data_IF_168149589580
#
_entry.id   IF_168149589580
#
_cell.length_a   1.000
_cell.length_b   1.000
_cell.length_c   1.000
_cell.angle_alpha   90.00
_cell.angle_beta   90.00
_cell.angle_gamma   90.00
#
_symmetry.space_group_name_H-M   'P 1'
#
loop_
_entity.id
_entity.type
_entity.pdbx_description
1 polymer ?
#
# COMPACT_ATOMS: atom_id res chain seq x y z
N UNK A 1 -14.35 -6.67 17.43
CA UNK A 1 -14.37 -7.49 16.04
C UNK A 1 -12.97 -8.02 17.07
N UNK A 2 -13.36 -9.42 15.68
CA UNK A 2 -11.60 -9.91 15.98
C UNK A 2 -10.95 -9.38 14.46
N UNK A 3 -9.90 -8.23 15.14
CA UNK A 3 -9.30 -8.09 14.03
C UNK A 3 -8.15 -9.13 12.86
N UNK A 4 -8.40 -9.38 11.87
CA UNK A 4 -7.45 -9.98 11.30
C UNK A 4 -5.79 -10.16 10.93
N UNK A 5 -5.93 -8.61 11.28
CA UNK A 5 -4.16 -8.48 11.89
C UNK A 5 -4.03 -8.40 13.39
N UNK A 6 -3.23 -9.59 13.93
CA UNK A 6 -2.81 -8.59 15.51
C UNK A 6 -2.50 -7.03 15.93
N UNK A 7 -2.78 -6.88 16.90
CA UNK A 7 -1.98 -5.33 17.32
C UNK A 7 -0.74 -5.74 17.14
N UNK A 8 -0.50 -6.48 17.52
CA UNK A 8 1.38 -6.38 17.06
C UNK A 8 1.87 -6.24 15.70
N UNK A 9 2.00 -6.99 15.02
CA UNK A 9 1.18 -6.72 13.53
C UNK A 9 1.48 -5.67 12.63
N UNK A 10 0.53 -5.04 13.50
CA UNK A 10 0.02 -3.57 12.73
C UNK A 10 1.38 -2.54 13.41
N UNK A 11 1.10 -2.79 14.68
CA UNK A 11 2.60 -2.26 15.69
C UNK A 11 3.87 -2.15 14.95
N UNK A 12 4.56 -3.54 14.20
CA UNK A 12 5.43 -3.30 13.76
C UNK A 12 5.68 -2.98 12.73
N UNK A 13 4.25 -3.31 11.43
CA UNK A 13 4.41 -2.52 10.33
C UNK A 13 4.37 -0.89 10.33
N UNK A 14 3.54 -0.44 11.20
CA UNK A 14 3.90 1.33 12.02
C UNK A 14 5.00 1.73 12.42
N UNK A 15 5.81 1.06 13.13
CA UNK A 15 7.27 1.43 13.87
C UNK A 15 7.97 1.17 12.59
N UNK A 16 8.46 0.62 11.62
CA UNK A 16 8.95 0.36 10.27
C UNK A 16 8.86 1.44 9.68
N UNK A 17 7.35 1.76 9.21
CA UNK A 17 7.18 3.02 8.59
C UNK A 17 7.44 4.45 8.75
N UNK A 18 7.52 4.40 10.48
CA UNK A 18 7.95 5.97 10.77
C UNK A 18 9.00 6.00 10.99
N UNK A 19 9.92 5.23 10.91
CA UNK A 19 11.29 4.98 11.13
C UNK A 19 11.90 5.48 9.63
N UNK A 20 11.29 4.80 8.49
CA UNK A 20 11.77 5.29 7.46
C UNK A 20 11.41 6.47 6.59
N UNK A 21 10.51 6.89 6.95
CA UNK A 21 10.02 8.32 6.84
C UNK A 21 10.41 9.33 7.53
N UNK A 22 10.74 8.95 8.62
CA UNK A 22 11.89 10.14 9.83
C UNK A 22 13.19 10.12 8.92
N UNK A 23 13.81 9.25 8.22
CA UNK A 23 15.17 8.99 7.56
C UNK A 23 15.08 10.10 6.45
N UNK A 24 13.92 9.64 5.56
CA UNK A 24 13.92 10.21 4.47
C UNK A 24 13.28 11.95 4.22
N UNK A 25 12.81 12.43 5.02
CA UNK A 25 12.58 13.81 5.32
C UNK A 25 13.70 14.42 5.39
N UNK A 26 14.30 14.00 6.77
CA UNK A 26 16.04 14.40 7.34
C UNK A 26 17.09 14.33 6.23
N UNK A 27 17.01 13.39 5.44
CA UNK A 27 17.87 13.16 4.19
C UNK A 27 17.48 14.30 2.99
N UNK A 28 16.21 14.78 2.83
CA UNK A 28 16.08 15.89 1.80
C UNK A 28 15.77 17.08 2.04
N UNK A 29 16.58 17.36 3.62
CA UNK A 29 16.17 18.71 4.64
C UNK A 29 14.46 19.18 4.18
N UNK A 30 13.56 18.26 3.91
CA UNK A 30 12.03 18.48 3.45
C UNK A 30 11.47 18.73 5.11
N UNK A 31 10.73 20.18 5.47
CA UNK A 31 9.95 20.55 6.65
C UNK A 31 8.59 19.35 6.59
N UNK A 32 8.39 18.47 7.58
CA UNK A 32 7.35 17.70 7.18
C UNK A 32 6.28 17.81 6.83
N UNK A 33 6.02 19.61 7.67
CA UNK A 33 4.97 20.64 7.64
C UNK A 33 4.79 20.98 6.54
N UNK A 34 5.07 21.11 5.64
CA UNK A 34 4.72 22.24 4.73
C UNK A 34 4.69 21.60 3.29
N UNK A 35 4.65 20.16 2.93
CA UNK A 35 3.99 19.10 1.74
C UNK A 35 3.13 18.50 1.85
N UNK A 36 2.38 18.27 0.94
CA UNK A 36 1.28 17.10 0.22
C UNK A 36 -0.19 17.34 0.05
N UNK A 37 -0.40 17.37 -1.01
CA UNK A 37 -1.79 16.75 -2.03
C UNK A 37 -2.22 16.13 -3.45
N UNK A 38 -2.73 15.35 -3.64
CA UNK A 38 -3.14 15.02 -4.26
C UNK A 38 -4.28 13.74 -4.34
N UNK A 39 -5.13 13.57 -4.19
CA UNK A 39 -6.18 12.32 -3.75
C UNK A 39 -5.60 11.27 -2.47
N UNK A 40 -6.50 11.12 -1.37
CA UNK A 40 -6.41 10.50 -0.35
C UNK A 40 -5.87 9.10 0.05
N UNK A 41 -4.72 8.88 0.20
CA UNK A 41 -4.13 7.65 0.09
C UNK A 41 -4.36 7.38 1.97
N UNK A 42 -4.97 6.41 2.60
CA UNK A 42 -4.71 6.17 3.66
C UNK A 42 -3.69 5.98 4.56
N UNK A 43 -3.03 5.38 4.03
CA UNK A 43 -1.26 5.05 4.45
C UNK A 43 -0.51 6.31 4.89
N UNK A 44 -1.08 7.49 3.79
CA UNK A 44 -0.07 8.51 3.90
C UNK A 44 -0.72 9.88 4.68
N UNK A 45 -2.24 9.88 4.85
CA UNK A 45 -2.82 10.11 6.30
C UNK A 45 -2.47 9.78 7.40
N UNK A 46 -2.70 8.77 7.73
CA UNK A 46 -1.96 7.95 8.95
C UNK A 46 -0.92 8.33 9.34
N UNK A 47 0.32 8.21 8.23
CA UNK A 47 1.83 8.75 8.52
C UNK A 47 2.16 10.15 8.64
N UNK A 48 1.30 11.19 8.05
CA UNK A 48 0.76 12.59 8.55
C UNK A 48 0.62 13.00 9.57
N UNK A 49 -0.57 12.04 10.39
CA UNK A 49 -0.71 12.12 11.67
C UNK A 49 -0.11 12.40 12.83
N UNK A 50 0.69 10.75 12.53
CA UNK A 50 1.64 10.30 13.79
C UNK A 50 3.35 11.10 13.56
N UNK A 51 3.61 11.51 12.23
CA UNK A 51 5.16 11.93 12.43
C UNK A 51 4.63 13.64 12.93
N UNK A 52 3.68 14.42 12.62
CA UNK A 52 3.41 15.42 12.54
C UNK A 52 2.53 16.03 14.06
N UNK A 53 1.92 14.89 14.79
CA UNK A 53 0.97 14.85 15.69
C UNK A 53 0.23 15.48 15.07
N UNK A 54 -0.77 15.51 13.99
CA UNK A 54 -1.84 16.14 13.59
C UNK A 54 -3.00 15.13 14.15
N UNK A 55 -4.19 16.14 14.69
CA UNK A 55 -5.63 15.39 14.66
C UNK A 55 -6.85 15.88 13.71
N UNK A 56 -8.01 15.13 13.98
CA UNK A 56 -8.59 14.83 12.77
C UNK A 56 -9.09 16.09 11.98
N UNK A 57 -8.96 17.87 13.14
CA UNK A 57 -9.67 18.81 12.08
C UNK A 57 -8.10 19.33 11.53
N UNK A 58 -6.85 19.56 12.24
CA UNK A 58 -5.33 19.73 11.30
C UNK A 58 -5.73 18.99 10.76
N UNK A 59 -6.00 17.61 10.33
CA UNK A 59 -5.98 16.97 9.17
C UNK A 59 -6.68 17.52 7.83
N UNK A 60 -7.51 18.69 7.84
CA UNK A 60 -8.52 19.23 6.79
C UNK A 60 -7.89 20.11 6.38
N UNK A 61 -6.62 20.89 6.56
CA UNK A 61 -5.67 21.77 6.04
C UNK A 61 -4.96 21.18 4.52
N UNK A 62 -5.14 21.51 3.28
CA UNK A 62 -4.38 21.59 2.18
C UNK A 62 -3.14 21.78 2.00
N UNK A 63 -1.90 21.09 1.79
CA UNK A 63 -0.62 21.36 1.61
C UNK A 63 -0.07 21.11 0.39
N UNK A 64 0.56 22.05 -0.46
CA UNK A 64 1.25 20.96 -1.70
C UNK A 64 2.33 20.38 -1.27
N UNK A 65 2.43 18.86 -1.91
CA UNK A 65 3.99 18.34 -2.26
C UNK A 65 4.51 18.91 -4.09
N UNK A 66 5.53 19.33 -4.22
CA UNK A 66 5.87 18.89 -5.54
C UNK A 66 5.74 17.45 -5.67
N UNK A 67 5.03 16.49 -6.63
CA UNK A 67 4.72 15.42 -6.82
C UNK A 67 5.96 14.75 -7.49
N UNK A 68 7.00 15.27 -7.31
CA UNK A 68 8.25 14.88 -7.68
C UNK A 68 9.51 13.84 -7.23
N UNK A 69 9.05 13.49 -5.70
CA UNK A 69 10.26 12.77 -5.22
C UNK A 69 9.53 11.47 -5.22
N UNK A 70 10.45 10.41 -5.89
CA UNK A 70 10.50 9.59 -6.55
C UNK A 70 10.65 8.44 -5.59
N UNK A 71 11.72 8.84 -4.63
CA UNK A 71 12.10 7.98 -3.00
C UNK A 71 10.27 7.76 -2.00
N UNK A 72 10.10 9.02 -2.29
CA UNK A 72 8.74 8.57 -1.14
C UNK A 72 7.68 8.11 -2.22
N UNK A 73 7.84 8.47 -3.49
CA UNK A 73 6.57 7.25 -3.73
C UNK A 73 6.58 5.64 -4.26
N UNK A 74 7.92 5.47 -4.07
CA UNK A 74 8.46 4.06 -4.48
C UNK A 74 8.30 3.34 -2.61
N UNK A 75 8.79 4.52 -1.74
CA UNK A 75 8.32 3.98 -0.33
C UNK A 75 6.48 3.62 -0.21
N UNK A 76 6.15 4.41 -0.29
CA UNK A 76 4.98 4.39 -0.34
C UNK A 76 4.36 2.57 -0.99
N UNK A 77 4.40 2.71 -2.02
CA UNK A 77 4.16 1.39 -3.02
C UNK A 77 4.76 0.45 -2.35
N UNK A 78 5.99 -0.08 -1.37
CA UNK A 78 6.86 -1.11 -0.52
C UNK A 78 6.06 -1.10 0.20
N UNK A 79 4.73 0.00 1.24
CA UNK A 79 4.33 -0.35 2.05
C UNK A 79 3.12 -1.36 2.14
N UNK A 80 2.63 -1.29 0.61
CA UNK A 80 1.38 -2.02 0.46
C UNK A 80 1.74 -3.52 0.18
N UNK A 81 3.11 -3.92 -0.05
CA UNK A 81 3.59 -4.90 0.07
C UNK A 81 3.97 -5.27 0.97
N UNK A 82 4.31 -4.67 2.27
CA UNK A 82 4.99 -5.37 3.23
C UNK A 82 3.66 -5.51 4.10
N UNK A 83 2.67 -5.13 3.77
CA UNK A 83 0.93 -5.57 4.27
C UNK A 83 0.91 -6.77 3.93
N UNK A 84 1.04 -7.09 2.86
CA UNK A 84 0.51 -8.58 2.22
C UNK A 84 1.54 -9.99 2.95
N UNK A 85 2.67 -9.18 2.80
CA UNK A 85 3.78 -9.93 3.34
C UNK A 85 3.78 -10.29 4.68
N UNK A 86 3.08 -9.39 5.59
CA UNK A 86 2.69 -9.56 7.10
C UNK A 86 1.45 -10.32 6.92
N UNK A 87 0.34 -10.58 6.24
CA UNK A 87 -1.05 -11.01 6.43
C UNK A 87 -0.61 -12.87 7.06
N UNK A 88 0.16 -13.64 6.17
CA UNK A 88 0.44 -14.92 6.88
C UNK A 88 1.82 -15.11 6.49
N UNK A 89 2.45 -16.50 6.72
CA UNK A 89 3.21 -17.02 6.00
C UNK A 89 3.75 -17.40 4.96
N UNK A 90 2.19 -17.24 4.69
CA UNK A 90 1.62 -18.16 2.86
C UNK A 90 2.29 -17.55 1.75
N UNK A 91 2.09 -15.65 2.39
CA UNK A 91 2.89 -14.51 1.23
C UNK A 91 4.27 -14.94 1.35
N UNK A 92 5.10 -14.46 0.21
CA UNK A 92 6.33 -14.30 0.06
C UNK A 92 6.33 -13.50 -1.09
N UNK A 93 7.80 -12.83 -0.94
CA UNK A 93 8.57 -12.00 -2.09
C UNK A 93 8.34 -13.34 -3.27
N UNK A 94 8.48 -13.50 -4.67
CA UNK A 94 8.70 -13.73 -5.73
C UNK A 94 10.25 -13.68 -6.39
N UNK A 95 10.76 -14.74 -6.41
CA UNK A 95 11.91 -14.86 -6.88
C UNK A 95 12.22 -13.64 -8.15
N UNK A 96 10.91 -13.76 -8.77
CA UNK A 96 11.28 -12.26 -9.81
C UNK A 96 10.37 -12.09 -10.12
N UNK A 97 10.48 -10.68 -10.98
CA UNK A 97 9.13 -9.74 -11.56
C UNK A 97 8.37 -9.13 -11.21
N UNK A 98 7.58 -9.89 -10.19
CA UNK A 98 6.37 -9.03 -9.75
C UNK A 98 6.55 -8.84 -7.78
N UNK A 99 5.75 -8.33 -7.64
CA UNK A 99 5.97 -7.50 -6.02
C UNK A 99 5.94 -8.60 -5.13
N UNK A 100 4.70 -9.39 -5.67
CA UNK A 100 4.33 -10.01 -3.77
C UNK A 100 3.71 -11.44 -4.84
N UNK A 101 3.22 -12.58 -4.01
CA UNK A 101 3.18 -13.84 -4.21
C UNK A 101 2.69 -15.03 -3.09
N UNK A 102 1.61 -15.92 -3.33
CA UNK A 102 1.00 -16.79 -2.60
C UNK A 102 2.76 -18.25 -2.87
N UNK A 103 2.89 -18.92 -1.86
CA UNK A 103 3.89 -19.57 -1.71
C UNK A 103 3.63 -20.84 -2.38
N UNK A 104 1.87 -21.66 -2.54
CA UNK A 104 1.45 -22.64 -3.19
C UNK A 104 1.63 -22.08 -5.14
N UNK A 105 1.92 -21.14 -5.08
CA UNK A 105 1.51 -20.74 -6.34
C UNK A 105 0.29 -20.49 -7.73
N UNK A 106 -0.58 -20.66 -6.10
CA UNK A 106 -2.08 -19.81 -6.71
C UNK A 106 -2.26 -18.59 -7.15
N UNK A 107 -1.38 -17.67 -6.72
CA UNK A 107 -1.49 -16.32 -7.08
C UNK A 107 0.28 -15.45 -7.23
N UNK A 108 -0.11 -14.69 -8.03
CA UNK A 108 1.06 -13.55 -7.97
C UNK A 108 0.69 -12.33 -8.45
N UNK A 109 1.30 -11.11 -7.83
CA UNK A 109 0.55 -9.87 -7.71
C UNK A 109 1.69 -8.90 -8.19
N UNK A 110 1.33 -7.88 -8.76
CA UNK A 110 1.73 -6.56 -8.98
C UNK A 110 0.74 -5.39 -8.45
N UNK A 111 1.44 -4.54 -7.45
CA UNK A 111 1.26 -3.57 -6.51
C UNK A 111 1.50 -2.35 -7.21
N UNK A 112 0.55 -1.62 -7.21
CA UNK A 112 0.74 0.39 -7.24
C UNK A 112 0.39 0.94 -6.92
N UNK A 113 1.06 1.92 -5.88
CA UNK A 113 -0.07 3.19 -5.40
C UNK A 113 -1.00 3.99 -5.94
N UNK A 114 -0.67 4.62 -7.48
CA UNK A 114 -1.47 5.08 -7.99
C UNK A 114 -1.49 4.57 -9.23
N UNK A 115 -3.35 4.64 -10.38
CA UNK A 115 -3.45 4.31 -11.43
C UNK A 115 -2.47 5.10 -12.25
N UNK A 116 -1.87 6.26 -11.59
CA UNK A 116 -0.74 7.50 -12.54
C UNK A 116 0.07 7.16 -12.68
N UNK A 117 0.86 6.03 -11.67
CA UNK A 117 2.57 6.15 -11.66
C UNK A 117 3.00 5.24 -12.71
N UNK A 118 2.25 4.99 -13.36
CA UNK A 118 2.93 3.39 -14.49
C UNK A 118 2.66 4.51 -15.89
N UNK A 119 3.91 4.59 -16.45
CA UNK A 119 4.18 5.07 -17.95
C UNK A 119 3.01 4.03 -18.85
N UNK A 120 2.43 4.15 -19.61
CA UNK A 120 1.76 3.70 -20.59
C UNK A 120 2.62 2.41 -21.09
N UNK A 121 3.60 2.97 -21.99
CA UNK A 121 4.76 1.71 -21.93
C UNK A 121 5.15 0.65 -20.83
N UNK A 122 5.22 0.97 -19.65
CA UNK A 122 5.31 -0.19 -18.19
C UNK A 122 4.12 -0.85 -18.56
N UNK A 123 2.84 -0.44 -18.50
CA UNK A 123 1.68 -1.82 -18.63
C UNK A 123 1.69 -2.80 -19.27
N UNK A 124 2.34 -2.73 -20.59
CA UNK A 124 2.50 -4.15 -21.57
C UNK A 124 3.54 -4.44 -20.39
N UNK A 125 4.96 -4.31 -20.09
CA UNK A 125 6.00 -4.50 -19.41
C UNK A 125 5.08 -5.52 -18.11
N UNK A 126 4.41 -5.04 -17.77
CA UNK A 126 4.12 -5.69 -16.49
C UNK A 126 2.87 -6.78 -16.80
N UNK A 127 2.06 -6.95 -18.36
CA UNK A 127 1.50 -7.92 -18.85
C UNK A 127 2.38 -9.26 -19.19
N UNK A 128 3.62 -8.90 -19.84
CA UNK A 128 4.66 -9.60 -20.26
C UNK A 128 4.89 -10.08 -18.96
N UNK A 129 5.68 -9.82 -18.11
CA UNK A 129 6.05 -10.42 -16.69
C UNK A 129 4.71 -11.26 -16.13
N UNK A 130 3.93 -10.71 -15.85
CA UNK A 130 2.89 -11.52 -15.57
C UNK A 130 2.28 -12.53 -16.08
N UNK A 131 2.66 -12.59 -17.81
CA UNK A 131 2.47 -13.94 -18.81
C UNK A 131 3.56 -14.99 -17.92
N UNK A 132 5.13 -14.27 -18.20
CA UNK A 132 6.00 -15.17 -17.74
C UNK A 132 6.07 -15.73 -16.56
N UNK A 133 5.64 -15.18 -15.50
CA UNK A 133 5.20 -16.47 -14.43
C UNK A 133 3.93 -17.25 -14.01
N UNK A 134 3.32 -17.13 -14.72
CA UNK A 134 2.38 -17.79 -15.50
C UNK A 134 2.81 -19.43 -16.36
N UNK A 135 3.58 -18.90 -17.36
CA UNK A 135 4.20 -19.96 -18.38
C UNK A 135 5.49 -20.53 -17.85
N UNK A 136 6.13 -20.33 -17.11
CA UNK A 136 7.73 -20.68 -16.46
C UNK A 136 7.72 -20.49 -15.30
N UNK A 137 6.98 -19.74 -14.56
CA UNK A 137 6.92 -20.10 -12.76
C UNK A 137 6.03 -20.98 -12.18
N UNK A 138 4.78 -20.99 -12.86
CA UNK A 138 4.17 -22.16 -12.52
C UNK A 138 3.08 -21.70 -11.75
N UNK A 139 2.53 -20.04 -11.57
CA UNK A 139 1.50 -19.29 -11.19
C UNK A 139 0.12 -19.87 -11.79
N UNK A 140 -0.58 -19.27 -11.13
CA UNK A 140 -2.44 -20.02 -11.57
C UNK A 140 -2.81 -18.41 -12.16
N UNK A 141 -2.78 -18.03 -11.45
CA UNK A 141 -3.08 -16.27 -11.33
C UNK A 141 -2.30 -15.27 -11.50
N UNK A 142 -2.50 -14.22 -12.13
CA UNK A 142 -1.68 -13.07 -12.19
C UNK A 142 -2.67 -12.03 -12.23
N UNK A 143 -2.37 -11.20 -10.93
CA UNK A 143 -3.23 -9.65 -10.47
C UNK A 143 -2.26 -8.78 -10.68
N UNK A 144 -2.94 -7.62 -11.44
CA UNK A 144 -2.11 -6.44 -11.46
C UNK A 144 -3.28 -5.28 -10.64
N UNK A 145 -2.76 -4.63 -9.25
CA UNK A 145 -3.51 -3.74 -8.99
C UNK A 145 -3.07 -2.65 -8.53
N UNK A 146 -3.85 -1.79 -7.98
CA UNK A 146 -3.47 -0.52 -7.78
C UNK A 146 -4.61 0.49 -6.88
N UNK A 147 -4.14 0.66 -5.65
CA UNK A 147 -4.60 1.01 -4.48
C UNK A 147 -5.45 2.51 -4.57
N UNK A 148 -4.91 3.43 -5.08
CA UNK A 148 -5.61 4.59 -5.71
C UNK A 148 -6.12 4.77 -7.17
N UNK A 149 -7.49 4.22 -7.56
CA UNK A 149 -7.97 4.33 -8.51
C UNK A 149 -8.26 5.66 -9.47
N UNK A 150 -8.15 5.52 -10.26
CA UNK A 150 -8.36 7.31 -11.07
C UNK A 150 -9.92 7.56 -10.91
N UNK A 151 -11.08 6.79 -10.93
CA UNK A 151 -12.09 7.20 -10.74
C UNK A 151 -12.50 6.24 -9.87
N UNK A 152 -13.45 6.49 -9.23
CA UNK A 152 -14.20 6.12 -7.88
C UNK A 152 -14.97 4.42 -7.99
N UNK A 153 -14.90 4.31 -9.23
CA UNK A 153 -15.33 2.88 -9.72
C UNK A 153 -14.54 1.57 -9.34
N UNK A 154 -14.74 0.99 -9.16
CA UNK A 154 -14.68 -0.66 -8.63
C UNK A 154 -13.82 -1.62 -9.98
N UNK A 155 -13.15 -2.03 -9.94
CA UNK A 155 -12.02 -2.22 -10.92
C UNK A 155 -11.75 -3.57 -10.65
N UNK A 156 -11.98 -4.65 -11.79
CA UNK A 156 -12.24 -6.25 -11.85
C UNK A 156 -12.15 -6.77 -13.41
N UNK A 157 -11.52 -6.95 -13.90
CA UNK A 157 -11.57 -6.97 -15.47
C UNK A 157 -9.97 -7.88 -15.99
N UNK A 158 -10.22 -8.27 -17.16
CA UNK A 158 -9.28 -8.51 -17.93
C UNK A 158 -8.19 -7.42 -18.39
N UNK A 159 -6.92 -7.73 -17.58
CA UNK A 159 -5.73 -7.32 -18.24
C UNK A 159 -5.63 -7.00 -19.63
N UNK A 160 -5.41 -5.64 -20.40
CA UNK A 160 -5.33 -6.40 -22.11
C UNK A 160 -4.59 -4.67 -21.96
N UNK A 161 -3.52 -4.41 -21.55
CA UNK A 161 -2.95 -2.98 -22.20
C UNK A 161 -2.51 -2.63 -23.60
N UNK A 162 -2.70 -1.76 -23.98
CA UNK A 162 -2.18 -1.27 -25.11
C UNK A 162 -0.69 -1.32 -24.90
N UNK A 163 0.09 -1.68 -26.38
CA UNK A 163 1.26 -1.20 -26.79
C UNK A 163 1.57 0.23 -27.29
N UNK A 164 2.29 0.80 -26.84
CA UNK A 164 2.32 2.27 -27.58
C UNK A 164 3.37 1.84 -28.62
N UNK A 165 3.97 1.08 -29.01
CA UNK A 165 5.36 1.00 -29.81
C UNK A 165 4.44 0.21 -31.08
N UNK A 166 3.46 -0.28 -30.22
CA UNK A 166 2.53 -1.34 -32.19
C UNK A 166 1.17 -0.59 -32.20
N UNK A 167 0.84 -0.09 -31.34
CA UNK A 167 -0.08 0.49 -31.90
C UNK A 167 -1.59 -0.49 -31.17
N UNK A 168 -0.81 -1.86 -30.41
CA UNK A 168 -2.03 -2.89 -30.68
C UNK A 168 -2.20 -3.03 -29.09
N UNK A 169 -3.50 -4.27 -28.52
CA UNK A 169 -3.74 -4.89 -27.24
C UNK A 169 -3.01 -5.94 -27.31
N UNK A 170 -2.09 -6.46 -25.61
CA UNK A 170 -2.02 -7.53 -25.55
C UNK A 170 -3.23 -8.10 -25.33
N UNK A 171 -3.24 -9.66 -25.78
CA UNK A 171 -4.10 -10.42 -25.94
C UNK A 171 -4.87 -11.36 -24.61
N UNK A 172 -6.14 -10.83 -25.09
CA UNK A 172 -7.01 -11.42 -23.46
C UNK A 172 -6.49 -12.39 -23.18
N UNK A 173 -6.01 -12.99 -21.69
CA UNK A 173 -6.25 -13.93 -20.74
C UNK A 173 -7.08 -13.84 -19.50
N UNK A 174 -7.62 -14.95 -19.27
CA UNK A 174 -8.47 -15.24 -18.37
C UNK A 174 -7.67 -15.17 -16.55
N UNK A 175 -6.24 -15.75 -16.79
CA UNK A 175 -5.73 -15.43 -15.56
C UNK A 175 -4.78 -14.22 -15.59
N UNK A 176 -4.97 -13.15 -16.06
CA UNK A 176 -4.23 -11.68 -15.70
C UNK A 176 -5.52 -11.14 -16.06
N UNK A 177 -5.80 -10.41 -14.34
CA UNK A 177 -6.92 -9.65 -14.03
C UNK A 177 -6.13 -8.55 -13.67
N UNK A 178 -6.78 -6.69 -14.35
CA UNK A 178 -6.71 -5.79 -13.40
C UNK A 178 -7.58 -5.44 -12.24
N UNK A 179 -7.29 -5.40 -10.77
CA UNK A 179 -8.48 -5.45 -10.26
C UNK A 179 -7.78 -3.74 -9.33
N UNK A 180 -9.13 -2.99 -8.47
CA UNK A 180 -8.68 -1.83 -7.67
C UNK A 180 -8.03 -2.87 -6.36
N UNK A 181 -7.56 -1.58 -5.26
CA UNK A 181 -6.62 -2.60 -4.23
C UNK A 181 -7.99 -2.98 -3.38
N UNK A 182 -8.68 -2.04 -3.27
CA UNK A 182 -10.04 -2.61 -2.45
C UNK A 182 -10.37 -3.76 -2.35
N UNK A 183 -10.77 -4.27 -4.03
CA UNK A 183 -11.29 -5.44 -4.13
C UNK A 183 -10.11 -6.38 -4.08
N UNK A 184 -9.12 -6.17 -4.28
CA UNK A 184 -7.43 -7.39 -4.10
C UNK A 184 -7.84 -7.65 -2.59
N UNK A 185 -7.82 -6.13 -1.95
CA UNK A 185 -7.47 -7.23 -0.27
C UNK A 185 -8.90 -7.59 0.28
N UNK A 186 -9.86 -6.86 -0.12
CA UNK A 186 -11.17 -7.55 0.35
C UNK A 186 -11.06 -9.04 0.14
N UNK A 187 -10.53 -9.39 -1.10
CA UNK A 187 -10.85 -11.15 -1.88
C UNK A 187 -9.73 -11.69 -1.31
N UNK A 188 -8.56 -11.54 -0.94
CA UNK A 188 -7.28 -12.37 -1.34
C UNK A 188 -6.29 -12.39 0.21
N UNK A 189 -6.53 -10.96 0.53
CA UNK A 189 -6.24 -10.82 1.98
C UNK A 189 -6.91 -10.95 3.41
N UNK A 190 -8.01 -10.24 3.21
CA UNK A 190 -8.93 -10.03 4.11
C UNK A 190 -10.05 -10.93 4.07
N UNK A 191 -9.99 -11.61 2.75
CA UNK A 191 -11.72 -12.38 2.48
C UNK A 191 -12.86 -12.22 3.35
N UNK A 192 -13.00 -11.09 3.28
CA UNK A 192 -14.45 -10.49 3.57
C UNK A 192 -15.15 -9.41 2.87
N UNK A 193 -16.17 -8.79 2.61
CA UNK A 193 -16.81 -7.79 1.54
C UNK A 193 -16.55 -6.36 2.21
N UNK A 194 -15.92 -6.51 3.22
CA UNK A 194 -15.76 -4.69 3.52
C UNK A 194 -14.32 -4.54 4.76
N UNK A 195 -13.45 -5.54 4.12
CA UNK A 195 -12.29 -5.72 5.22
C UNK A 195 -11.25 -4.68 4.74
N UNK A 196 -11.20 -4.32 4.05
CA UNK A 196 -10.30 -2.70 3.44
C UNK A 196 -10.79 -1.99 3.66
N UNK A 197 -11.98 -1.50 4.27
CA UNK A 197 -12.70 -0.31 4.93
C UNK A 197 -12.56 -0.67 6.48
N UNK A 198 -13.03 -1.92 6.92
CA UNK A 198 -12.46 -1.81 8.20
C UNK A 198 -10.78 -2.26 8.85
N UNK A 199 -9.94 -2.41 7.91
CA UNK A 199 -8.66 -2.10 8.02
C UNK A 199 -8.66 -0.88 8.28
N UNK A 200 -9.24 0.33 7.17
CA UNK A 200 -9.01 2.04 7.29
C UNK A 200 -9.30 2.50 8.57
N UNK A 201 -10.68 2.09 8.64
CA UNK A 201 -11.08 2.63 9.90
C UNK A 201 -10.41 2.15 11.56
N UNK A 202 -10.26 1.04 11.39
CA UNK A 202 -8.34 0.39 12.17
C UNK A 202 -7.35 1.34 12.53
N UNK A 203 -6.93 1.27 11.32
CA UNK A 203 -5.97 2.22 11.11
C UNK A 203 -5.48 3.63 11.41
N UNK A 204 -7.14 4.60 11.14
CA UNK A 204 -7.48 5.87 11.37
C UNK A 204 -7.56 5.69 13.23
N UNK A 205 -8.03 4.47 13.58
CA UNK A 205 -8.15 5.07 14.84
C UNK A 205 -7.05 4.50 15.78
N UNK A 206 -6.39 3.66 14.95
CA UNK A 206 -4.32 3.74 16.26
C UNK A 206 -3.69 5.34 15.86
N UNK A 207 -4.08 5.35 14.56
CA UNK A 207 -3.68 7.16 14.35
C UNK A 207 -4.00 7.71 15.38
N UNK A 208 -5.44 8.19 15.64
CA UNK A 208 -5.33 9.04 16.60
C UNK A 208 -5.21 8.91 18.05
N UNK A 209 -4.82 7.70 18.32
CA UNK A 209 -4.44 7.03 19.44
C UNK A 209 -3.11 7.43 19.81
N UNK A 210 -1.96 7.53 18.75
CA UNK A 210 -0.89 7.35 18.69
C UNK A 210 -0.65 9.20 18.87
N UNK A 211 -1.57 10.04 17.77
CA UNK A 211 -1.14 11.21 17.54
C UNK A 211 -1.31 11.94 19.40
N UNK A 212 -2.55 11.59 19.97
CA UNK A 212 -2.13 12.53 21.03
C UNK A 212 -1.60 11.61 22.29
N UNK A 213 -1.10 10.64 21.74
CA UNK A 213 -0.10 10.20 23.31
C UNK A 213 1.42 10.90 22.32
N UNK A 214 1.61 11.04 21.66
CA UNK A 214 2.94 11.60 20.60
C UNK A 214 2.96 12.84 21.13
N UNK A 215 2.22 13.86 20.79
CA UNK A 215 1.83 15.58 21.40
C UNK A 215 2.04 15.42 23.28
N UNK A 216 1.24 14.75 24.00
CA UNK A 216 1.44 14.34 25.14
C UNK A 216 3.24 13.92 25.47
N UNK A 217 4.25 13.16 24.73
CA UNK A 217 4.89 12.88 25.35
C UNK A 217 6.44 13.39 24.32
N UNK A 218 6.83 13.81 24.91
CA UNK A 218 8.44 14.59 24.15
C UNK A 218 9.92 13.09 24.10
N UNK A 219 9.69 12.43 25.20
CA UNK A 219 10.69 11.67 25.63
C UNK A 219 10.61 10.75 24.09
N UNK A 220 12.39 10.04 24.16
CA UNK A 220 11.98 8.73 23.14
C UNK A 220 11.78 7.82 23.71
N UNK A 221 10.83 7.05 24.59
CA UNK A 221 10.34 6.54 25.28
C UNK A 221 9.46 6.06 24.69
N UNK A 222 8.44 6.48 23.35
CA UNK A 222 7.46 6.47 23.25
C UNK A 222 6.95 5.11 22.28
N UNK A 223 7.26 3.91 22.07
CA UNK A 223 7.12 2.60 21.68
C UNK A 223 6.87 1.42 22.73
N UNK A 224 7.56 1.77 23.79
CA UNK A 224 7.57 1.07 25.39
C UNK A 224 6.10 1.30 25.48
N UNK A 225 5.34 2.88 25.68
CA UNK A 225 4.42 3.23 26.46
C UNK A 225 2.97 2.61 25.47
N UNK A 226 3.44 3.08 24.57
CA UNK A 226 2.28 2.32 23.18
C UNK A 226 1.52 0.77 23.35
N UNK A 227 2.88 -0.08 23.86
CA UNK A 227 3.30 -1.37 24.12
C UNK A 227 2.13 -1.69 25.02
N UNK A 228 2.40 -0.91 26.38
CA UNK A 228 1.83 -0.69 27.55
C UNK A 228 0.21 -0.20 27.83
N UNK A 229 -0.46 0.44 26.71
CA UNK A 229 -1.87 1.29 26.29
C UNK A 229 -2.55 0.16 25.83
N UNK A 230 -1.70 -0.71 25.41
CA UNK A 230 -2.74 -1.76 24.49
C UNK A 230 -2.82 -3.22 25.19
N UNK A 231 -2.64 -3.21 26.39
CA UNK A 231 -2.51 -4.42 27.52
C UNK A 231 -2.01 -5.34 26.70
N UNK A 232 -0.78 -5.34 25.88
CA UNK A 232 -0.29 -6.85 25.47
C UNK A 232 1.06 -7.02 26.93
#
# INVERSE_FOLDING_TARGET
MSFQFSDDQVFSWMENSLNKYKDLFSQNNINPQESFMDKVDPFFTMMKMIALGLNKDQLISPIPINKSDKSYLNFHGKQWENLVLLKDEHWEEPPRLLDVAKKDKSLVVEIKNKHNTVKKSDLKDIYDNMKICLEEDGYELSIYTYMVPLNAGRVNKLFTPSDNQSGTRRPSNQKIIEMDGATFFNQYIFEHENGFSDFIDQMLEVSFKFSDIFKSNKNSDFLSELRDLYNL
#
